data_IF_896666347577
#
_entry.id   IF_896666347577
#
_cell.length_a   1.000
_cell.length_b   1.000
_cell.length_c   1.000
_cell.angle_alpha   90.00
_cell.angle_beta   90.00
_cell.angle_gamma   90.00
#
_symmetry.space_group_name_H-M   'P 1'
#
loop_
_entity.id
_entity.type
_entity.pdbx_description
1 polymer ?
#
# COMPACT_ATOMS: atom_id res chain seq x y z
N UNK A 1 -43.06 -5.15 19.80
CA UNK A 1 -42.31 -4.73 20.29
C UNK A 1 -41.12 -5.48 20.23
N UNK A 2 -40.13 -4.83 20.83
CA UNK A 2 -38.58 -5.03 20.79
C UNK A 2 -37.87 -5.41 20.16
N UNK A 3 -37.04 -4.46 18.70
CA UNK A 3 -35.81 -4.19 18.48
C UNK A 3 -34.73 -4.73 19.13
N UNK A 4 -34.04 -5.08 18.18
CA UNK A 4 -32.41 -5.06 17.94
C UNK A 4 -31.59 -6.02 17.56
N UNK A 5 -32.24 -5.98 16.31
CA UNK A 5 -31.00 -6.05 14.86
C UNK A 5 -30.00 -4.74 15.06
N UNK A 6 -29.20 -4.92 16.37
CA UNK A 6 -27.68 -4.41 16.18
C UNK A 6 -26.91 -4.65 15.20
N UNK A 7 -27.20 -4.27 13.82
CA UNK A 7 -26.36 -3.96 12.97
C UNK A 7 -25.43 -3.15 13.31
N UNK A 8 -24.52 -3.16 13.96
CA UNK A 8 -23.28 -2.54 14.01
C UNK A 8 -22.46 -2.82 13.11
N UNK A 9 -22.65 -2.35 12.23
CA UNK A 9 -21.60 -1.63 10.83
C UNK A 9 -20.48 -1.61 11.60
N UNK A 10 -19.09 -2.74 11.78
CA UNK A 10 -17.87 -1.97 12.28
C UNK A 10 -17.60 -1.93 11.13
N UNK A 11 -18.12 0.10 10.75
CA UNK A 11 -17.20 0.41 9.48
C UNK A 11 -15.77 0.61 9.97
N UNK A 12 -15.29 0.18 8.53
CA UNK A 12 -13.46 -0.31 8.42
C UNK A 12 -13.50 1.51 9.19
N UNK A 13 -12.79 2.01 10.27
CA UNK A 13 -12.52 3.22 10.67
C UNK A 13 -11.67 3.98 9.50
N UNK A 14 -12.59 5.29 9.20
CA UNK A 14 -11.40 6.08 8.34
C UNK A 14 -10.51 6.88 9.16
N UNK A 15 -9.74 6.22 8.51
CA UNK A 15 -8.18 6.58 8.98
C UNK A 15 -7.81 8.45 8.29
N UNK A 16 -7.50 9.39 9.50
CA UNK A 16 -7.68 10.52 9.18
C UNK A 16 -6.27 10.64 8.22
N UNK A 17 -6.22 11.86 7.22
CA UNK A 17 -4.89 12.46 6.30
C UNK A 17 -4.23 12.77 7.29
N UNK A 18 -2.93 12.26 6.80
CA UNK A 18 -1.74 12.05 7.56
C UNK A 18 -0.66 11.02 7.45
N UNK A 19 0.75 11.27 8.09
CA UNK A 19 1.58 10.98 8.08
C UNK A 19 1.61 9.05 8.88
N UNK A 20 2.32 8.41 8.77
CA UNK A 20 2.19 7.12 9.95
C UNK A 20 3.28 6.32 10.09
N UNK A 21 3.37 5.63 10.62
CA UNK A 21 4.93 4.41 11.07
C UNK A 21 3.56 3.00 10.50
N UNK A 22 4.06 2.48 9.47
CA UNK A 22 3.59 1.56 9.05
C UNK A 22 4.86 0.43 8.42
N UNK A 23 4.25 -1.04 8.62
CA UNK A 23 4.99 -2.02 8.26
C UNK A 23 4.85 -2.85 7.07
N UNK A 24 5.67 -2.69 6.08
CA UNK A 24 5.35 -3.52 5.04
C UNK A 24 5.15 -5.08 5.18
N UNK A 25 4.01 -5.44 5.51
CA UNK A 25 3.72 -6.71 5.76
C UNK A 25 3.40 -7.69 4.82
N UNK A 26 3.69 -7.46 4.03
CA UNK A 26 3.18 -8.35 2.58
C UNK A 26 3.66 -7.31 0.98
N UNK A 27 3.89 -7.92 0.28
CA UNK A 27 3.85 -7.05 -0.83
C UNK A 27 3.44 -8.39 -2.38
N UNK A 28 3.41 -8.04 -3.16
CA UNK A 28 2.46 -9.12 -4.00
C UNK A 28 2.46 -8.46 -5.68
N UNK A 29 2.40 -9.07 -6.24
CA UNK A 29 2.24 -8.64 -8.14
C UNK A 29 0.44 -9.60 -8.21
N UNK A 30 -0.04 -9.40 -9.21
CA UNK A 30 -1.36 -9.76 -9.26
C UNK A 30 -1.43 -9.53 -10.87
N UNK A 31 -2.25 -10.58 -11.45
CA UNK A 31 -2.48 -10.17 -13.28
C UNK A 31 -3.84 -8.96 -12.80
N UNK A 32 -4.06 -8.39 -14.10
CA UNK A 32 -5.32 -7.22 -13.72
C UNK A 32 -5.63 -7.29 -15.84
N UNK A 33 -6.89 -6.76 -15.77
CA UNK A 33 -7.42 -7.00 -17.25
C UNK A 33 -6.84 -5.98 -18.34
N UNK A 34 -5.59 -4.71 -17.68
CA UNK A 34 -5.26 -3.92 -18.62
C UNK A 34 -3.25 -4.10 -18.25
N UNK A 35 -3.05 -5.23 -17.35
CA UNK A 35 -1.40 -5.61 -17.08
C UNK A 35 -1.70 -6.12 -15.89
N UNK A 36 -0.51 -5.59 -14.95
CA UNK A 36 -0.43 -5.79 -13.58
C UNK A 36 -0.63 -5.07 -12.91
N UNK A 37 -0.41 -5.44 -12.08
CA UNK A 37 -0.47 -4.64 -10.48
C UNK A 37 0.54 -5.17 -8.85
N UNK A 38 0.93 -3.99 -8.74
CA UNK A 38 1.66 -4.46 -7.46
C UNK A 38 1.04 -3.92 -6.08
N UNK A 39 1.17 -4.61 -4.95
CA UNK A 39 0.21 -4.20 -4.21
C UNK A 39 1.15 -4.42 -2.93
N UNK A 40 1.36 -3.46 -1.79
CA UNK A 40 1.67 -3.52 -0.61
C UNK A 40 0.73 -3.17 0.34
N UNK A 41 0.84 -4.28 1.31
CA UNK A 41 0.24 -4.43 2.30
C UNK A 41 0.66 -3.96 3.70
N UNK A 42 0.41 -2.81 4.09
CA UNK A 42 1.33 -2.05 4.99
C UNK A 42 0.33 -1.99 6.18
N UNK A 43 0.53 -2.22 7.39
CA UNK A 43 0.00 -2.17 8.95
C UNK A 43 0.61 -1.17 9.66
N UNK A 44 -0.29 -0.19 10.19
CA UNK A 44 0.11 0.82 11.14
C UNK A 44 0.86 0.13 12.39
N UNK A 45 1.80 0.92 12.46
CA UNK A 45 2.63 0.06 13.73
C UNK A 45 2.29 1.53 15.35
N UNK A 46 2.21 1.85 15.23
CA UNK A 46 2.03 2.78 16.53
C UNK A 46 0.76 3.94 16.13
N UNK A 47 0.18 4.72 17.74
CA UNK A 47 -0.72 5.22 17.85
C UNK A 47 -2.44 4.65 17.55
N UNK A 48 -3.25 5.43 17.82
CA UNK A 48 -4.61 5.13 17.39
C UNK A 48 -4.79 4.27 16.81
N UNK A 49 -3.93 4.05 15.52
CA UNK A 49 -4.73 3.32 14.37
C UNK A 49 -3.64 2.32 14.02
N UNK A 50 -3.21 1.58 15.45
CA UNK A 50 -1.92 0.09 15.10
C UNK A 50 -2.75 -0.63 14.61
N UNK A 51 -2.23 -1.59 14.29
CA UNK A 51 -2.66 -2.74 13.61
C UNK A 51 -4.06 -2.40 12.09
N UNK A 52 -4.26 -1.42 12.08
CA UNK A 52 -5.20 -1.11 10.60
C UNK A 52 -4.37 -1.24 9.54
N UNK A 53 -4.67 -2.50 8.56
CA UNK A 53 -4.27 -2.43 7.31
C UNK A 53 -4.91 -1.73 6.19
N UNK A 54 -3.51 -1.17 5.47
CA UNK A 54 -3.66 -0.10 3.82
C UNK A 54 -3.04 -0.76 3.27
N UNK A 55 -4.10 -0.36 1.81
CA UNK A 55 -3.47 -0.68 0.74
C UNK A 55 -2.52 -0.09 -0.20
N UNK A 56 -1.33 -0.19 -0.41
CA UNK A 56 -1.10 0.74 -1.49
C UNK A 56 -0.69 -0.07 -2.98
N UNK A 57 -1.73 0.29 -4.24
CA UNK A 57 -1.66 -0.42 -5.38
C UNK A 57 -0.82 0.64 -6.27
N UNK A 58 -0.03 0.30 -7.54
CA UNK A 58 0.94 0.17 -8.02
C UNK A 58 -0.01 -0.35 -9.71
N UNK A 59 0.04 0.39 -10.58
CA UNK A 59 0.04 0.02 -11.89
C UNK A 59 1.07 -0.87 -12.50
N UNK A 60 1.77 -1.73 -13.27
CA UNK A 60 2.77 -2.15 -13.61
C UNK A 60 2.17 -1.86 -15.03
N UNK A 61 2.87 -1.27 -15.45
CA UNK A 61 3.06 -1.33 -17.41
C UNK A 61 3.79 -2.83 -17.98
N UNK A 62 3.45 -3.79 -18.60
CA UNK A 62 3.95 -4.69 -19.13
C UNK A 62 5.09 -4.05 -20.40
N UNK A 63 6.64 -3.90 -20.69
CA UNK A 63 6.99 -4.86 -21.64
C UNK A 63 6.59 -5.92 -22.08
N UNK A 64 6.81 -6.45 -23.51
CA UNK A 64 5.78 -6.66 -24.52
C UNK A 64 6.53 -8.50 -24.54
N UNK A 65 8.08 -8.80 -23.97
CA UNK A 65 8.74 -9.85 -24.58
C UNK A 65 8.69 -10.63 -23.50
N UNK A 66 8.22 -11.59 -24.06
CA UNK A 66 8.48 -12.82 -23.02
C UNK A 66 10.12 -13.55 -23.09
N UNK A 67 10.83 -13.84 -22.55
CA UNK A 67 12.20 -14.98 -22.77
C UNK A 67 11.49 -16.35 -23.54
N UNK A 68 12.77 -16.85 -24.28
CA UNK A 68 12.18 -18.27 -25.10
C UNK A 68 11.85 -19.09 -24.12
N UNK A 69 11.86 -19.25 -22.88
CA UNK A 69 11.38 -19.88 -21.67
C UNK A 69 10.14 -19.47 -20.87
N UNK A 70 9.74 -18.48 -21.44
CA UNK A 70 7.58 -18.52 -21.20
C UNK A 70 7.99 -17.37 -19.86
N UNK A 71 9.45 -17.49 -19.47
CA UNK A 71 9.85 -16.41 -17.82
C UNK A 71 9.23 -14.73 -18.69
N UNK A 72 8.36 -14.13 -18.08
CA UNK A 72 7.90 -12.55 -18.55
C UNK A 72 9.05 -12.07 -17.09
N UNK A 73 9.60 -11.64 -18.21
CA UNK A 73 10.68 -10.33 -17.75
C UNK A 73 10.09 -8.90 -17.24
N UNK A 74 10.09 -8.02 -16.07
CA UNK A 74 9.77 -7.19 -15.83
C UNK A 74 10.12 -5.92 -16.47
N UNK A 75 9.88 -5.08 -17.78
CA UNK A 75 10.50 -3.78 -17.82
C UNK A 75 9.56 -2.80 -17.55
N UNK A 76 9.19 -2.48 -16.66
CA UNK A 76 8.74 -1.54 -16.18
C UNK A 76 9.43 -0.30 -17.15
N UNK A 77 8.46 0.34 -17.86
CA UNK A 77 8.98 1.64 -18.49
C UNK A 77 9.59 2.51 -17.04
N UNK A 78 11.02 3.33 -17.49
CA UNK A 78 11.55 3.90 -16.26
C UNK A 78 10.66 5.17 -15.71
N UNK A 79 9.44 4.93 -16.30
CA UNK A 79 8.39 6.59 -15.43
C UNK A 79 7.31 5.54 -14.79
N UNK A 80 7.48 4.43 -14.37
CA UNK A 80 6.19 3.70 -13.95
C UNK A 80 6.20 4.42 -12.11
N UNK A 81 5.23 4.52 -11.58
CA UNK A 81 4.67 4.83 -9.93
C UNK A 81 6.09 4.29 -9.65
N UNK A 82 5.44 2.65 -9.58
CA UNK A 82 6.29 1.56 -8.42
C UNK A 82 7.85 1.75 -8.40
N UNK A 83 8.60 2.10 -9.97
CA UNK A 83 9.86 1.87 -9.94
C UNK A 83 10.46 3.50 -9.52
N UNK A 84 9.68 4.63 -9.97
CA UNK A 84 10.36 5.89 -9.07
C UNK A 84 10.79 5.75 -7.60
N UNK A 85 8.88 4.84 -6.70
CA UNK A 85 9.19 5.07 -5.35
C UNK A 85 10.42 3.67 -5.24
N UNK A 86 10.35 2.99 -5.71
CA UNK A 86 11.86 1.97 -5.15
C UNK A 86 12.83 2.82 -5.37
N UNK A 87 13.56 3.18 -6.52
CA UNK A 87 14.68 3.74 -6.60
C UNK A 87 14.51 4.52 -5.88
N UNK A 88 13.76 5.88 -5.40
CA UNK A 88 13.86 6.78 -4.44
C UNK A 88 14.64 6.24 -2.73
N UNK A 89 13.60 4.79 -2.58
CA UNK A 89 13.82 4.19 -1.34
C UNK A 89 15.36 3.31 -1.25
N UNK A 90 15.35 2.85 -2.28
CA UNK A 90 16.71 1.62 -2.55
C UNK A 90 17.57 1.85 -3.27
N UNK A 91 17.73 2.81 -4.07
CA UNK A 91 18.51 3.31 -5.30
C UNK A 91 18.19 2.55 -6.50
N UNK A 92 19.10 2.45 -7.04
CA UNK A 92 18.95 1.96 -8.25
C UNK A 92 19.39 0.57 -8.30
N UNK A 93 18.67 -0.34 -9.37
CA UNK A 93 18.75 -2.01 -9.08
C UNK A 93 20.66 -2.40 -10.53
N UNK A 94 21.14 -2.79 -9.75
CA UNK A 94 21.91 -2.78 -10.87
C UNK A 94 22.25 -4.03 -12.24
N UNK A 95 21.30 -5.00 -12.11
CA UNK A 95 20.48 -5.64 -12.80
C UNK A 95 19.25 -5.55 -13.43
N UNK A 96 18.83 -4.19 -13.14
CA UNK A 96 17.86 -3.73 -13.63
C UNK A 96 16.34 -4.32 -13.11
N UNK A 97 16.49 -5.34 -12.42
CA UNK A 97 15.10 -5.86 -11.85
C UNK A 97 14.61 -4.92 -10.13
N UNK A 98 13.60 -4.75 -10.17
CA UNK A 98 12.67 -4.10 -9.24
C UNK A 98 11.78 -5.21 -8.58
N UNK A 99 12.50 -6.13 -7.40
CA UNK A 99 11.33 -6.70 -6.74
C UNK A 99 10.79 -6.31 -5.92
N UNK A 100 9.30 -6.88 -5.93
CA UNK A 100 8.21 -6.21 -4.54
C UNK A 100 9.01 -6.80 -3.48
N UNK A 101 9.47 -7.90 -3.38
CA UNK A 101 9.78 -8.46 -2.08
C UNK A 101 10.71 -7.86 -1.07
N UNK A 102 11.06 -6.72 -1.77
CA UNK A 102 12.35 -5.66 -1.06
C UNK A 102 11.45 -4.87 -0.31
N UNK A 103 10.56 -4.64 -0.05
CA UNK A 103 9.26 -4.06 0.91
C UNK A 103 9.11 -4.69 1.88
N UNK A 104 9.14 -6.26 1.47
CA UNK A 104 8.47 -7.14 2.54
C UNK A 104 9.46 -6.71 4.39
N UNK A 105 9.18 -6.81 5.20
CA UNK A 105 9.11 -6.61 6.57
C UNK A 105 10.06 -5.56 6.80
N UNK A 106 9.77 -4.49 5.98
CA UNK A 106 10.53 -3.37 6.55
C UNK A 106 9.36 -1.99 7.18
N UNK A 107 9.73 -1.15 7.65
CA UNK A 107 9.26 -0.13 8.29
C UNK A 107 9.16 1.27 7.17
N UNK A 108 8.54 2.06 7.28
CA UNK A 108 7.98 3.06 6.29
C UNK A 108 7.03 4.39 7.40
N UNK A 109 8.20 5.12 6.90
CA UNK A 109 6.79 6.72 7.20
C UNK A 109 6.23 6.69 5.55
N UNK A 110 4.62 6.59 5.95
CA UNK A 110 3.87 6.52 4.58
C UNK A 110 2.54 8.10 5.11
N UNK A 111 2.59 8.64 3.88
CA UNK A 111 0.90 9.11 3.63
C UNK A 111 0.08 8.56 3.26
N UNK A 112 -1.07 8.50 4.48
CA UNK A 112 -2.43 8.36 3.93
C UNK A 112 -3.18 9.55 3.60
N UNK A 113 -4.25 8.90 2.75
CA UNK A 113 -5.35 9.93 2.19
C UNK A 113 -6.38 9.24 2.16
N UNK A 114 -7.27 9.81 2.16
CA UNK A 114 -8.79 9.35 1.79
C UNK A 114 -9.41 9.16 0.38
N UNK A 115 -10.31 8.27 -0.04
CA UNK A 115 -10.64 7.91 -1.45
C UNK A 115 -12.71 8.27 -1.22
N UNK A 116 -12.12 9.13 -1.42
CA UNK A 116 -13.69 9.90 -1.85
C UNK A 116 -14.30 9.53 -2.99
N UNK A 117 -14.09 9.70 -4.27
CA UNK A 117 -13.90 9.40 -5.69
C UNK A 117 -13.59 8.41 -6.41
N UNK A 118 -14.63 7.91 -7.31
CA UNK A 118 -13.87 6.73 -8.12
C UNK A 118 -13.21 7.40 -9.51
N UNK A 119 -12.33 6.77 -10.27
CA UNK A 119 -12.15 6.78 -11.41
C UNK A 119 -12.69 7.66 -12.33
N UNK A 120 -13.60 7.91 -12.50
CA UNK A 120 -14.61 9.04 -13.07
C UNK A 120 -14.85 10.32 -12.14
N UNK A 121 -13.78 10.56 -11.43
CA UNK A 121 -14.08 11.74 -10.58
C UNK A 121 -15.69 11.42 -9.99
N UNK A 122 -16.48 10.75 -9.54
CA UNK A 122 -17.70 10.61 -8.92
C UNK A 122 -18.15 10.77 -7.64
N UNK A 123 -18.44 10.96 -6.89
CA UNK A 123 -18.44 10.59 -5.49
C UNK A 123 -18.94 9.44 -5.50
N UNK A 124 -18.09 8.62 -4.33
CA UNK A 124 -18.52 7.09 -4.15
C UNK A 124 -19.46 7.28 -3.25
N UNK A 125 -19.87 7.79 -2.28
CA UNK A 125 -20.36 8.09 -1.14
C UNK A 125 -20.13 8.15 0.18
N UNK A 126 -20.21 8.71 1.62
CA UNK A 126 -19.74 8.61 2.56
C UNK A 126 -19.75 7.36 3.51
N UNK A 127 -20.42 6.16 2.81
CA UNK A 127 -20.28 4.75 3.10
C UNK A 127 -19.46 4.11 2.56
N UNK A 128 -19.11 4.31 1.40
CA UNK A 128 -17.59 4.04 0.54
C UNK A 128 -16.53 4.34 0.96
N UNK A 129 -16.76 5.44 1.80
CA UNK A 129 -15.26 6.64 1.85
C UNK A 129 -14.23 5.76 2.60
N UNK A 130 -12.97 5.49 2.38
CA UNK A 130 -11.77 4.29 2.36
C UNK A 130 -10.66 5.30 2.40
N UNK A 131 -9.49 4.88 3.43
CA UNK A 131 -8.53 5.54 3.54
C UNK A 131 -7.45 4.20 2.96
N UNK A 132 -5.98 5.13 2.30
CA UNK A 132 -5.30 4.09 1.32
C UNK A 132 -4.15 4.83 1.86
N UNK A 133 -2.67 4.32 2.00
CA UNK A 133 -1.33 4.68 1.65
C UNK A 133 -1.63 5.06 0.20
N UNK A 134 -1.14 6.82 0.06
CA UNK A 134 -1.05 7.54 -0.85
C UNK A 134 0.61 7.75 -1.52
N UNK A 135 1.82 7.35 -0.32
CA UNK A 135 2.64 7.55 -0.86
C UNK A 135 3.59 6.93 0.34
N UNK A 136 4.65 6.36 -0.04
CA UNK A 136 5.72 6.03 0.89
C UNK A 136 6.65 7.02 1.44
N UNK A 137 6.88 7.66 2.37
CA UNK A 137 7.90 8.98 2.62
C UNK A 137 9.34 8.38 2.66
N UNK A 138 10.03 7.47 3.76
CA UNK A 138 10.88 6.87 3.81
C UNK A 138 10.68 5.66 4.47
N UNK A 139 11.94 4.82 4.21
CA UNK A 139 12.11 3.82 4.86
C UNK A 139 12.65 4.15 6.65
N UNK A 140 12.17 3.49 7.60
CA UNK A 140 12.23 3.73 8.62
C UNK A 140 12.66 2.84 9.67
N UNK A 141 13.44 2.87 10.76
CA UNK A 141 13.88 1.82 11.94
C UNK A 141 12.39 0.89 12.76
N UNK A 142 11.95 -0.11 12.42
CA UNK A 142 11.24 -1.01 13.03
C UNK A 142 10.99 -0.78 14.51
N UNK A 143 11.05 0.29 14.98
CA UNK A 143 11.41 0.70 16.71
C UNK A 143 9.42 0.46 16.69
N UNK A 144 9.45 -0.95 17.14
CA UNK A 144 7.78 -1.15 17.78
C UNK A 144 8.41 -0.20 19.65
N UNK A 145 7.20 0.85 19.20
CA UNK A 145 7.25 1.67 21.01
C UNK A 145 6.78 0.66 21.72
N UNK A 146 7.56 -0.12 22.18
CA UNK A 146 7.02 -0.94 23.77
C UNK A 146 6.01 0.63 24.42
N UNK A 147 4.69 0.05 24.67
CA UNK A 147 3.94 1.02 25.52
C UNK A 147 4.96 1.56 26.69
N UNK A 148 5.08 2.56 26.87
CA UNK A 148 5.50 3.26 28.37
C UNK A 148 4.48 2.66 29.40
N UNK A 149 4.91 1.48 30.20
CA UNK A 149 4.47 1.40 31.38
C UNK A 149 4.03 2.58 32.30
N UNK A 150 3.09 3.05 32.38
CA UNK A 150 2.81 4.30 33.53
C UNK A 150 2.92 3.63 35.04
N UNK A 151 4.13 3.16 35.54
CA UNK A 151 4.23 3.23 36.91
C UNK A 151 3.55 4.32 37.89
#
# INVERSE_FOLDING_TARGET
MNNNIKCELNDDPLIPEGEYKAKCIKSEVKPSPWGFKARLHLEIISGEYNNINLTRHYNLKTSKKPNPDGEVIWENGTKSAYIREWRRLFGKANDGDYPHSKFDDKCFLIQVTDVTQDSKKQDIGKVNYYSKAERIIKEIDCEINSEVDWI
#
